data_IF_973922565741
#
_entry.id   IF_973922565741
#
_cell.length_a   1.000
_cell.length_b   1.000
_cell.length_c   1.000
_cell.angle_alpha   90.00
_cell.angle_beta   90.00
_cell.angle_gamma   90.00
#
_symmetry.space_group_name_H-M   'P 1'
#
loop_
_entity.id
_entity.type
_entity.pdbx_description
1 polymer ?
#
# COMPACT_ATOMS: atom_id res chain seq x y z
N UNK A 1 -10.54 -19.40 18.39
CA UNK A 1 -9.68 -18.74 19.37
C UNK A 1 -9.13 -19.47 20.53
N UNK A 2 -7.83 -19.77 20.43
CA UNK A 2 -7.19 -20.28 22.06
C UNK A 2 -6.81 -19.58 23.11
N UNK A 3 -7.72 -20.20 23.84
CA UNK A 3 -7.26 -19.74 25.39
C UNK A 3 -5.91 -20.79 25.56
N UNK A 4 -4.73 -20.33 26.43
CA UNK A 4 -3.82 -20.46 27.08
C UNK A 4 -4.27 -20.73 28.28
N UNK A 5 -4.34 -21.86 28.76
CA UNK A 5 -4.07 -21.84 30.13
C UNK A 5 -2.68 -22.02 30.82
N UNK A 6 -2.55 -21.76 32.28
CA UNK A 6 -1.20 -21.25 33.24
C UNK A 6 -0.76 -23.04 33.14
N UNK A 7 0.20 -23.14 33.42
CA UNK A 7 1.03 -24.54 33.91
C UNK A 7 0.56 -24.82 35.06
N UNK A 8 0.76 -25.92 35.39
CA UNK A 8 -0.08 -26.46 36.43
C UNK A 8 -1.42 -26.66 36.85
N UNK A 9 -2.32 -25.95 35.72
CA UNK A 9 -3.94 -25.69 36.38
C UNK A 9 -4.34 -27.34 36.20
N UNK A 10 -5.19 -27.86 37.28
CA UNK A 10 -6.02 -29.15 37.35
C UNK A 10 -7.25 -28.76 36.37
N UNK A 11 -7.60 -29.97 36.31
CA UNK A 11 -8.76 -30.64 35.44
C UNK A 11 -10.12 -29.85 36.02
N UNK A 12 -10.39 -29.62 37.58
CA UNK A 12 -11.73 -28.79 37.93
C UNK A 12 -11.21 -27.32 37.29
N UNK A 13 -10.03 -26.93 37.17
CA UNK A 13 -10.10 -25.09 36.90
C UNK A 13 -10.21 -25.22 35.43
N UNK A 14 -10.22 -26.19 34.46
CA UNK A 14 -10.14 -26.23 33.28
C UNK A 14 -11.73 -26.47 33.07
N UNK A 15 -12.41 -26.98 33.95
CA UNK A 15 -14.09 -27.29 33.68
C UNK A 15 -14.63 -25.86 34.09
N UNK A 16 -14.18 -25.14 35.22
CA UNK A 16 -14.41 -23.73 35.31
C UNK A 16 -14.72 -23.00 34.14
N UNK A 17 -13.61 -22.96 33.40
CA UNK A 17 -12.89 -22.17 31.98
C UNK A 17 -14.41 -22.68 31.39
N UNK A 18 -14.43 -23.67 30.89
CA UNK A 18 -15.31 -24.02 29.65
C UNK A 18 -16.94 -24.12 30.42
N UNK A 19 -16.79 -23.87 31.30
CA UNK A 19 -18.62 -24.09 32.29
C UNK A 19 -18.68 -22.41 31.90
N UNK A 20 -17.35 -21.31 32.27
CA UNK A 20 -17.93 -20.25 32.10
C UNK A 20 -17.66 -19.63 30.34
N UNK A 21 -17.25 -19.85 30.05
CA UNK A 21 -17.37 -20.21 28.13
C UNK A 21 -18.59 -20.53 27.80
N UNK A 22 -19.59 -21.71 28.47
CA UNK A 22 -20.92 -22.10 27.68
C UNK A 22 -21.53 -21.09 28.27
N UNK A 23 -21.48 -20.80 29.43
CA UNK A 23 -22.37 -19.76 30.66
C UNK A 23 -22.58 -18.56 29.17
N UNK A 24 -21.11 -18.09 28.72
CA UNK A 24 -21.24 -17.19 27.74
C UNK A 24 -21.84 -17.13 26.56
N UNK A 25 -22.49 -18.46 25.96
CA UNK A 25 -22.87 -18.85 24.86
C UNK A 25 -21.80 -19.31 23.97
N UNK A 26 -20.58 -19.74 24.44
CA UNK A 26 -19.56 -19.96 23.31
C UNK A 26 -18.93 -21.45 23.58
N UNK A 27 -19.37 -22.47 22.45
CA UNK A 27 -18.67 -23.51 21.80
C UNK A 27 -17.13 -23.61 22.31
N UNK A 28 -16.63 -24.68 23.25
CA UNK A 28 -15.61 -24.46 23.25
C UNK A 28 -14.86 -26.35 23.42
N UNK A 29 -13.61 -26.48 22.84
CA UNK A 29 -13.05 -28.20 22.74
C UNK A 29 -11.96 -27.20 24.17
N UNK A 30 -11.65 -28.96 24.55
CA UNK A 30 -10.18 -28.48 24.94
C UNK A 30 -9.48 -29.69 24.75
N UNK A 31 -8.13 -29.50 24.63
CA UNK A 31 -7.42 -29.23 23.66
C UNK A 31 -6.04 -29.72 25.01
N UNK A 32 -4.99 -30.86 24.54
CA UNK A 32 -4.14 -31.01 25.24
C UNK A 32 -2.96 -30.66 24.40
N UNK A 33 -1.60 -29.58 24.30
CA UNK A 33 -0.58 -29.09 23.89
C UNK A 33 0.66 -29.33 24.88
N UNK A 34 2.14 -29.50 24.21
CA UNK A 34 2.89 -29.34 24.66
C UNK A 34 3.37 -29.85 26.62
N UNK A 35 2.41 -30.35 27.14
CA UNK A 35 2.15 -30.63 28.58
C UNK A 35 1.01 -29.13 29.06
N UNK A 36 0.63 -28.35 28.31
CA UNK A 36 -0.52 -27.56 29.03
C UNK A 36 -1.88 -27.88 28.62
N UNK A 37 -3.02 -27.66 29.20
CA UNK A 37 -4.19 -27.66 29.04
C UNK A 37 -4.60 -26.33 27.79
N UNK A 38 -5.51 -26.17 27.03
CA UNK A 38 -5.77 -25.17 26.25
C UNK A 38 -6.90 -25.55 25.46
N UNK A 39 -7.75 -24.39 25.48
CA UNK A 39 -9.49 -24.29 25.15
C UNK A 39 -9.68 -23.44 23.78
N UNK A 40 -9.56 -24.39 23.27
CA UNK A 40 -10.13 -23.85 22.02
C UNK A 40 -11.54 -23.16 21.81
N UNK A 41 -11.84 -22.16 21.53
CA UNK A 41 -13.14 -21.85 21.59
C UNK A 41 -13.45 -21.51 19.99
N UNK A 42 -14.59 -22.08 19.72
CA UNK A 42 -14.93 -22.29 18.49
C UNK A 42 -16.69 -21.28 18.11
N UNK A 43 -16.97 -21.28 19.49
CA UNK A 43 -17.89 -19.87 18.98
C UNK A 43 -17.67 -18.97 19.44
N UNK A 44 -17.99 -17.29 19.57
CA UNK A 44 -18.07 -16.15 19.63
C UNK A 44 -18.60 -16.41 21.32
N UNK A 45 -18.47 -15.61 22.65
CA UNK A 45 -18.94 -15.02 23.12
C UNK A 45 -19.43 -14.23 23.30
N UNK A 46 -20.93 -14.21 23.94
CA UNK A 46 -21.58 -12.88 24.44
C UNK A 46 -21.04 -12.02 25.40
N UNK A 47 -20.38 -10.94 24.36
CA UNK A 47 -19.34 -9.77 25.11
C UNK A 47 -18.00 -9.93 24.85
N UNK A 48 -17.30 -11.28 23.72
CA UNK A 48 -16.09 -11.17 23.38
C UNK A 48 -14.98 -11.48 24.54
N UNK A 49 -14.16 -12.52 23.71
CA UNK A 49 -12.91 -13.29 24.48
C UNK A 49 -12.13 -12.76 25.47
N UNK A 50 -11.72 -11.54 24.81
CA UNK A 50 -11.25 -10.58 26.22
C UNK A 50 -11.38 -10.38 27.21
N UNK A 51 -12.73 -10.90 27.67
CA UNK A 51 -12.98 -10.77 29.09
C UNK A 51 -12.67 -12.24 29.80
N UNK A 52 -12.40 -13.41 29.21
CA UNK A 52 -12.07 -14.05 29.48
C UNK A 52 -10.30 -14.39 29.91
N UNK A 53 -9.71 -13.36 29.49
CA UNK A 53 -8.41 -13.20 29.78
C UNK A 53 -7.52 -12.80 30.72
N UNK A 54 -9.15 -12.70 31.73
CA UNK A 54 -8.66 -12.30 33.29
C UNK A 54 -8.93 -13.14 34.26
N UNK A 55 -10.02 -14.52 33.54
CA UNK A 55 -9.75 -15.74 34.57
C UNK A 55 -8.78 -15.94 34.91
N UNK A 56 -8.49 -16.47 36.49
CA UNK A 56 -7.18 -17.14 37.21
C UNK A 56 -6.67 -17.99 36.74
N UNK A 57 -7.57 -19.28 36.03
CA UNK A 57 -6.23 -20.57 35.33
C UNK A 57 -6.07 -19.90 33.84
N UNK A 58 -5.92 -18.98 33.01
CA UNK A 58 -5.41 -17.94 31.74
C UNK A 58 -4.40 -17.53 31.96
N UNK A 59 -3.84 -17.80 31.31
CA UNK A 59 -2.22 -17.10 30.72
C UNK A 59 -2.59 -16.12 29.73
N UNK A 60 -3.17 -16.50 28.49
CA UNK A 60 -3.23 -15.51 27.52
C UNK A 60 -4.71 -15.60 26.10
N UNK A 61 -5.00 -14.89 25.59
CA UNK A 61 -5.82 -15.12 24.64
C UNK A 61 -4.84 -15.46 23.24
N UNK A 62 -4.63 -16.44 22.54
CA UNK A 62 -4.11 -16.85 21.22
C UNK A 62 -5.14 -16.40 20.20
N UNK A 63 -5.06 -15.32 19.48
CA UNK A 63 -5.90 -15.60 18.05
C UNK A 63 -4.90 -17.18 17.24
N UNK A 64 -6.83 -17.49 16.56
CA UNK A 64 -6.40 -18.57 15.37
C UNK A 64 -5.30 -17.95 14.90
N UNK A 65 -4.57 -18.89 13.94
CA UNK A 65 -3.51 -18.88 12.64
C UNK A 65 -4.54 -17.73 11.52
N UNK A 66 -5.55 -17.48 11.34
CA UNK A 66 -6.33 -16.96 10.56
C UNK A 66 -6.50 -15.63 10.66
N UNK A 67 -6.58 -15.28 12.47
CA UNK A 67 -6.81 -14.05 12.70
C UNK A 67 -5.74 -13.25 13.09
N UNK A 68 -4.55 -13.90 13.45
CA UNK A 68 -3.09 -13.31 13.36
C UNK A 68 -2.44 -13.18 11.82
N UNK A 69 -2.81 -13.66 10.47
CA UNK A 69 -2.94 -13.53 9.22
C UNK A 69 -3.39 -12.52 9.18
N UNK A 70 -4.73 -11.76 9.56
CA UNK A 70 -5.46 -10.81 9.09
C UNK A 70 -4.71 -9.50 9.98
N UNK A 71 -4.06 -10.33 10.96
CA UNK A 71 -2.99 -8.80 11.64
C UNK A 71 -1.92 -8.25 11.78
N UNK A 72 -1.02 -9.57 10.84
CA UNK A 72 -0.16 -9.20 10.39
C UNK A 72 0.47 -9.28 8.86
N UNK A 73 -0.14 -9.75 8.09
CA UNK A 73 -0.37 -9.63 6.57
C UNK A 73 0.21 -11.27 5.62
N UNK A 74 0.11 -11.14 5.31
CA UNK A 74 1.12 -12.58 4.23
C UNK A 74 2.26 -11.85 3.89
N UNK A 75 3.27 -13.26 4.59
CA UNK A 75 4.71 -13.07 4.58
C UNK A 75 5.09 -12.36 3.06
N UNK A 76 5.60 -11.96 2.89
CA UNK A 76 6.24 -11.05 1.87
C UNK A 76 6.59 -12.48 0.58
N UNK A 77 7.40 -13.48 1.47
CA UNK A 77 8.01 -14.18 0.30
C UNK A 77 7.16 -15.54 0.52
N UNK A 78 6.05 -16.58 -0.07
CA UNK A 78 6.38 -16.64 -1.45
C UNK A 78 5.58 -15.45 -2.44
N UNK A 79 4.44 -14.97 -1.26
CA UNK A 79 3.35 -14.29 -2.19
C UNK A 79 3.24 -13.19 -3.10
N UNK A 80 4.34 -12.48 -2.31
CA UNK A 80 4.54 -11.32 -2.94
C UNK A 80 5.47 -10.95 -3.69
N UNK A 81 6.60 -12.09 -3.68
CA UNK A 81 7.88 -11.78 -4.07
C UNK A 81 7.12 -12.11 -5.65
N UNK A 82 6.69 -13.49 -5.48
CA UNK A 82 6.38 -14.64 -7.16
C UNK A 82 5.36 -13.40 -7.91
N UNK A 83 4.63 -12.33 -7.22
CA UNK A 83 3.81 -11.33 -7.80
C UNK A 83 4.55 -10.22 -8.32
N UNK A 84 5.75 -9.69 -7.80
CA UNK A 84 6.46 -8.77 -8.30
C UNK A 84 7.30 -9.34 -9.83
N UNK A 85 7.83 -10.90 -9.21
CA UNK A 85 8.59 -11.34 -10.50
C UNK A 85 7.81 -11.38 -11.73
N UNK A 86 6.80 -11.56 -11.87
CA UNK A 86 5.60 -11.49 -12.67
C UNK A 86 4.92 -10.78 -12.94
N UNK A 87 4.99 -9.77 -12.74
CA UNK A 87 4.57 -7.85 -12.84
C UNK A 87 6.21 -7.58 -13.45
N UNK A 88 7.19 -7.74 -12.84
CA UNK A 88 8.54 -7.41 -13.85
C UNK A 88 8.76 -7.64 -14.91
N UNK A 89 8.23 -9.66 -15.21
CA UNK A 89 8.67 -9.76 -16.34
C UNK A 89 7.45 -9.54 -17.41
N UNK A 90 6.16 -9.49 -16.81
CA UNK A 90 5.44 -8.69 -17.87
C UNK A 90 5.38 -7.70 -18.16
N UNK A 91 6.16 -6.44 -17.86
CA UNK A 91 6.85 -4.54 -17.89
C UNK A 91 7.89 -5.26 -18.94
N UNK A 92 9.05 -6.24 -18.33
CA UNK A 92 9.82 -6.22 -19.27
C UNK A 92 9.62 -6.42 -21.17
N UNK A 93 8.79 -7.84 -20.90
CA UNK A 93 7.96 -8.54 -21.87
C UNK A 93 7.43 -6.84 -22.96
N UNK A 94 6.98 -6.36 -22.24
CA UNK A 94 5.78 -5.52 -22.89
C UNK A 94 7.12 -3.90 -23.38
N UNK A 95 8.12 -3.58 -22.52
CA UNK A 95 8.79 -2.94 -23.01
C UNK A 95 9.55 -3.36 -24.31
N UNK A 96 10.07 -4.93 -24.35
CA UNK A 96 10.70 -5.59 -25.46
C UNK A 96 9.78 -5.84 -26.72
N UNK A 97 7.88 -5.90 -26.44
CA UNK A 97 7.44 -5.49 -27.33
C UNK A 97 6.83 -4.64 -28.32
N UNK A 98 6.95 -3.19 -27.20
CA UNK A 98 7.19 -1.81 -27.62
C UNK A 98 8.42 -1.48 -28.37
N UNK A 99 9.60 -1.98 -27.73
CA UNK A 99 10.56 -1.57 -28.51
C UNK A 99 10.91 -2.18 -30.09
N UNK A 100 9.95 -3.34 -30.38
CA UNK A 100 10.44 -4.24 -31.46
C UNK A 100 8.98 -3.33 -32.33
N UNK A 101 8.14 -2.94 -32.12
CA UNK A 101 6.58 -2.83 -32.67
C UNK A 101 7.03 -1.15 -33.09
N UNK A 102 7.65 -0.30 -32.06
CA UNK A 102 7.22 1.25 -32.45
C UNK A 102 8.76 1.48 -32.96
N UNK A 103 8.65 2.18 -34.14
CA UNK A 103 10.40 3.08 -34.36
C UNK A 103 11.25 3.50 -33.43
N UNK A 104 12.36 3.23 -33.15
CA UNK A 104 12.92 4.26 -32.50
C UNK A 104 12.60 5.43 -32.76
N UNK A 105 12.50 6.02 -31.79
CA UNK A 105 12.32 7.76 -31.52
C UNK A 105 13.78 8.19 -31.44
N UNK A 106 14.92 7.46 -31.79
CA UNK A 106 16.25 7.97 -31.55
C UNK A 106 16.24 9.16 -33.10
N UNK A 107 15.78 10.20 -32.91
CA UNK A 107 15.85 11.58 -34.12
C UNK A 107 16.83 11.04 -35.05
N UNK A 108 16.74 11.79 -36.44
CA UNK A 108 17.75 11.75 -37.05
C UNK A 108 19.32 12.24 -36.59
N UNK A 109 20.47 11.67 -37.81
CA UNK A 109 21.89 12.23 -37.28
C UNK A 109 21.45 13.59 -37.50
N UNK A 110 22.33 14.06 -36.17
CA UNK A 110 22.02 15.41 -35.87
C UNK A 110 23.18 15.86 -37.19
N UNK A 111 22.94 16.82 -38.25
CA UNK A 111 23.58 17.32 -39.51
C UNK A 111 24.20 18.37 -38.57
N UNK A 112 25.20 18.95 -38.58
CA UNK A 112 26.29 20.18 -38.17
C UNK A 112 25.77 21.36 -39.02
N UNK A 113 25.42 21.13 -40.35
CA UNK A 113 25.64 22.62 -41.47
C UNK A 113 23.71 22.70 -41.43
N UNK A 114 23.07 22.08 -40.54
CA UNK A 114 21.98 22.13 -41.02
C UNK A 114 21.23 23.04 -39.32
N UNK A 115 20.77 24.22 -39.24
CA UNK A 115 20.22 24.56 -37.66
C UNK A 115 19.36 23.26 -37.69
N UNK A 116 19.28 23.12 -36.39
CA UNK A 116 18.34 21.86 -35.61
C UNK A 116 17.29 22.12 -35.91
N UNK A 117 16.42 21.35 -36.43
CA UNK A 117 14.64 21.30 -36.92
C UNK A 117 14.19 21.31 -35.64
N UNK A 118 13.38 22.04 -34.97
CA UNK A 118 12.42 22.46 -33.86
C UNK A 118 12.76 21.08 -33.00
N UNK A 119 13.96 21.04 -32.05
CA UNK A 119 14.24 19.72 -31.05
C UNK A 119 12.55 19.54 -30.39
N UNK A 120 12.09 18.73 -30.77
CA UNK A 120 10.82 18.54 -29.92
C UNK A 120 10.96 17.94 -28.59
N UNK A 121 10.65 18.54 -27.11
CA UNK A 121 11.05 17.57 -25.70
C UNK A 121 10.37 16.10 -25.80
N UNK A 122 11.22 15.17 -25.34
CA UNK A 122 10.96 14.23 -25.47
C UNK A 122 9.30 14.33 -24.03
N UNK A 123 8.44 13.22 -24.43
CA UNK A 123 6.73 13.22 -24.61
C UNK A 123 6.96 13.58 -22.47
N UNK A 124 7.66 12.80 -21.93
CA UNK A 124 7.95 12.88 -20.70
C UNK A 124 8.39 14.55 -19.81
N UNK A 125 8.77 15.41 -20.79
CA UNK A 125 9.39 16.42 -20.52
C UNK A 125 8.34 17.44 -21.31
N UNK A 126 7.55 17.10 -22.14
CA UNK A 126 6.72 18.26 -22.35
C UNK A 126 6.19 18.81 -21.42
N UNK A 127 5.06 18.34 -20.61
CA UNK A 127 4.32 19.08 -19.37
C UNK A 127 5.56 20.28 -18.78
N UNK A 128 6.73 20.36 -18.64
CA UNK A 128 7.61 21.33 -18.04
C UNK A 128 7.69 22.08 -19.22
N UNK A 129 8.15 21.67 -20.63
CA UNK A 129 8.20 22.71 -21.34
C UNK A 129 6.88 23.75 -21.49
N UNK A 130 5.83 22.77 -21.77
CA UNK A 130 4.40 23.61 -21.83
C UNK A 130 4.24 24.93 -20.75
N UNK A 131 4.71 24.31 -19.67
CA UNK A 131 5.16 25.20 -18.18
C UNK A 131 5.78 26.54 -18.86
N UNK A 132 7.06 26.20 -19.63
CA UNK A 132 7.98 27.53 -19.88
C UNK A 132 7.51 28.48 -20.56
N UNK A 133 6.12 27.79 -21.87
CA UNK A 133 5.68 28.26 -22.85
C UNK A 133 4.42 29.51 -22.24
N UNK A 134 3.81 29.13 -21.03
CA UNK A 134 2.91 30.08 -20.44
C UNK A 134 3.86 31.34 -19.86
N UNK A 135 4.81 31.70 -19.97
CA UNK A 135 5.36 32.46 -19.95
C UNK A 135 6.11 33.23 -20.97
N UNK A 136 6.38 34.61 -20.87
CA UNK A 136 6.71 35.57 -21.64
C UNK A 136 8.16 35.46 -21.86
N UNK A 137 8.98 35.97 -23.19
CA UNK A 137 10.07 35.64 -23.48
C UNK A 137 10.69 37.03 -22.48
N UNK A 138 12.25 36.36 -21.48
CA UNK A 138 12.55 37.11 -21.00
C UNK A 138 12.48 36.88 -19.54
N UNK A 139 11.07 35.98 -19.58
CA UNK A 139 10.51 35.24 -17.90
C UNK A 139 10.99 34.26 -17.25
N UNK A 140 11.86 33.37 -18.57
CA UNK A 140 12.19 31.93 -18.31
C UNK A 140 13.08 31.79 -16.83
N UNK A 141 13.47 32.61 -16.09
CA UNK A 141 13.73 32.46 -14.65
C UNK A 141 12.52 31.86 -13.91
N UNK A 142 10.77 32.67 -13.97
CA UNK A 142 10.13 32.72 -13.34
C UNK A 142 9.22 31.65 -13.59
N UNK A 143 9.55 30.71 -14.74
CA UNK A 143 9.18 29.65 -15.10
C UNK A 143 9.45 28.42 -14.85
N UNK A 144 10.97 28.70 -14.59
CA UNK A 144 11.96 27.56 -13.51
C UNK A 144 11.22 27.83 -12.05
N UNK A 145 11.76 28.62 -11.62
CA UNK A 145 10.90 28.87 -10.23
C UNK A 145 9.39 28.27 -9.75
N UNK A 146 8.80 28.63 -10.73
CA UNK A 146 7.22 28.04 -10.74
C UNK A 146 7.35 26.43 -10.90
N UNK A 147 7.97 25.60 -12.06
CA UNK A 147 8.36 24.48 -11.68
C UNK A 147 9.32 24.09 -10.75
N UNK A 148 10.25 24.07 -9.80
CA UNK A 148 10.92 24.40 -8.99
C UNK A 148 9.65 24.52 -7.26
N UNK A 149 8.77 25.14 -7.29
CA UNK A 149 7.88 25.03 -6.37
C UNK A 149 6.60 24.12 -6.76
N UNK A 150 6.37 23.78 -7.58
CA UNK A 150 5.92 22.64 -7.76
C UNK A 150 6.12 21.32 -7.72
N UNK A 151 7.31 21.16 -7.95
CA UNK A 151 8.31 19.83 -7.84
C UNK A 151 8.44 19.72 -5.85
N UNK A 152 8.81 21.17 -4.97
CA UNK A 152 8.95 21.12 -3.72
C UNK A 152 7.49 21.10 -3.20
N UNK A 153 6.40 21.63 -3.99
CA UNK A 153 5.08 21.26 -3.40
C UNK A 153 5.01 19.78 -3.38
N UNK A 154 4.63 19.04 -4.59
CA UNK A 154 4.83 17.90 -4.49
C UNK A 154 5.93 16.74 -3.44
N UNK A 155 6.72 16.80 -3.34
CA UNK A 155 7.85 16.35 -2.39
C UNK A 155 7.63 16.96 -0.61
N UNK A 156 6.52 18.13 -0.63
CA UNK A 156 6.11 18.51 0.78
C UNK A 156 4.83 17.95 0.98
N UNK A 157 4.08 17.57 -0.47
CA UNK A 157 2.55 16.87 0.36
C UNK A 157 2.80 15.85 1.32
N UNK A 158 3.76 15.21 1.58
CA UNK A 158 3.59 13.98 2.68
C UNK A 158 3.48 14.90 4.12
N UNK A 159 4.21 15.94 3.97
CA UNK A 159 4.34 16.74 5.37
C UNK A 159 3.10 17.37 5.31
N UNK A 160 2.49 18.03 4.16
CA UNK A 160 0.65 19.04 4.20
C UNK A 160 -0.19 17.96 4.25
N UNK A 161 -0.35 16.71 3.79
CA UNK A 161 -1.53 15.81 4.19
C UNK A 161 -1.31 15.29 5.74
N UNK A 162 -1.97 16.26 6.25
CA UNK A 162 -2.37 15.90 7.84
C UNK A 162 -3.90 14.90 7.72
N UNK A 163 -3.97 14.04 6.84
CA UNK A 163 -5.23 13.24 6.39
C UNK A 163 -4.99 12.34 7.88
N UNK A 164 -6.44 12.08 8.59
CA UNK A 164 -6.31 11.03 9.01
C UNK A 164 -6.70 9.59 8.57
N UNK A 165 -6.50 9.57 7.62
CA UNK A 165 -6.43 8.30 6.74
C UNK A 165 -6.01 8.01 6.20
N UNK A 166 -5.44 6.74 5.88
CA UNK A 166 -4.13 6.14 4.96
C UNK A 166 -4.91 5.89 3.71
N UNK A 167 -6.30 6.34 3.24
CA UNK A 167 -6.88 6.59 1.98
C UNK A 167 -6.92 7.52 1.70
N UNK A 168 -6.73 8.37 0.31
CA UNK A 168 -7.07 9.63 0.28
C UNK A 168 -9.00 9.67 -0.20
N UNK A 169 -9.07 10.95 0.95
CA UNK A 169 -10.45 11.24 1.04
C UNK A 169 -10.90 11.75 -0.46
N UNK A 170 -11.75 12.07 -0.78
CA UNK A 170 -12.25 12.44 -2.07
C UNK A 170 -11.89 13.72 -2.33
N UNK A 171 -11.75 14.48 -1.33
CA UNK A 171 -11.01 16.04 -2.04
C UNK A 171 -9.50 15.46 -2.09
N UNK A 172 -8.86 14.18 -1.82
CA UNK A 172 -7.45 14.00 -2.16
C UNK A 172 -7.03 13.70 -3.23
N UNK A 173 -8.43 12.67 -3.68
CA UNK A 173 -8.38 12.33 -5.20
C UNK A 173 -8.95 13.10 -6.28
N UNK A 174 -9.81 14.16 -5.43
CA UNK A 174 -10.21 15.29 -6.65
C UNK A 174 -8.91 15.86 -7.22
N UNK A 175 -7.63 16.40 -5.74
CA UNK A 175 -6.82 17.50 -6.43
C UNK A 175 -5.95 16.40 -7.12
N UNK A 176 -5.56 15.09 -6.70
CA UNK A 176 -4.47 14.14 -7.73
C UNK A 176 -5.42 13.94 -9.15
N UNK A 177 -6.53 14.11 -9.12
CA UNK A 177 -7.10 13.74 -10.75
C UNK A 177 -6.90 15.29 -11.57
N UNK A 178 -6.82 16.74 -10.70
CA UNK A 178 -6.92 18.27 -11.25
C UNK A 178 -5.47 18.17 -11.71
N UNK A 179 -4.25 17.67 -10.58
CA UNK A 179 -2.99 17.61 -10.68
C UNK A 179 -2.43 17.27 -11.96
N UNK A 180 -3.13 15.43 -12.61
CA UNK A 180 -3.25 14.59 -13.53
C UNK A 180 -3.64 15.49 -14.97
N UNK A 181 -4.69 15.62 -14.73
CA UNK A 181 -5.53 16.47 -16.05
C UNK A 181 -4.56 18.08 -16.60
N UNK A 182 -3.69 18.61 -15.34
CA UNK A 182 -3.26 19.74 -15.60
C UNK A 182 -1.79 18.90 -16.37
N UNK A 183 -0.93 18.43 -16.08
CA UNK A 183 -0.06 17.64 -16.70
C UNK A 183 -0.01 17.64 -18.21
N UNK A 184 -1.42 16.63 -18.35
CA UNK A 184 -1.86 15.91 -19.63
C UNK A 184 -2.23 17.35 -20.50
N UNK A 185 -2.64 18.61 -19.91
CA UNK A 185 -2.61 19.76 -20.45
C UNK A 185 -1.69 20.67 -21.10
N UNK A 186 -0.77 20.54 -20.29
CA UNK A 186 0.58 21.64 -20.24
C UNK A 186 1.33 20.36 -21.26
N UNK A 187 1.03 19.04 -21.27
CA UNK A 187 1.79 17.93 -22.34
C UNK A 187 1.28 18.23 -23.72
N UNK A 188 0.29 18.72 -24.05
CA UNK A 188 -0.19 19.11 -25.31
C UNK A 188 0.25 20.49 -25.64
N UNK A 189 0.43 21.34 -24.55
CA UNK A 189 1.00 22.82 -24.78
C UNK A 189 2.35 22.48 -25.33
N UNK A 190 3.09 21.49 -24.91
CA UNK A 190 4.29 21.96 -24.74
C UNK A 190 4.44 20.65 -26.10
N UNK A 191 4.06 19.96 -27.14
CA UNK A 191 4.15 19.29 -28.24
C UNK A 191 4.20 19.81 -29.39
#
# INVERSE_FOLDING_TARGET
MILVLRSGVGEAEVEDVVLALTAAGARSRVLRGAGRPLVHVLERPRGGVRRFARHRAVEGVEPLSRSRQRRIGRPFYPHHFLGWCAAMLLLSGALVLLSGFFPRGLGESPDPRLPPAEVQAPWYLRPLSGLLHLFPPGWEWAAWLAAALLALTACLVPALDRGRGRLPGAPALAAGLALAAAALALSVLGG
#
